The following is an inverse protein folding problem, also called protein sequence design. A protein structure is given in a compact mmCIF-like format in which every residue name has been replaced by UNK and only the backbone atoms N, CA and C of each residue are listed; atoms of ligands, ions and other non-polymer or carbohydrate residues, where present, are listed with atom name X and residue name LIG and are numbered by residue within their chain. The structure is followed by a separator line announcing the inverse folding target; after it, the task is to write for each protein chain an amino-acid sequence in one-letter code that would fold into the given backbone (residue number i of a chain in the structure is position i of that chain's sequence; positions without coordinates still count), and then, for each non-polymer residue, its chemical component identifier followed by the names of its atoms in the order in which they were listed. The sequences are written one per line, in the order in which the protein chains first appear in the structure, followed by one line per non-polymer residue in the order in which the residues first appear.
data_IF_884919351030
#
_entry.id   IF_884919351030
#
_cell.length_a   1.000
_cell.length_b   1.000
_cell.length_c   1.000
_cell.angle_alpha   90.00
_cell.angle_beta   90.00
_cell.angle_gamma   90.00
#
_symmetry.space_group_name_H-M   'P 1'
#
loop_
_entity.id
_entity.type
_entity.pdbx_description
1 polymer ?
#
# COMPACT_ATOMS: atom_id res chain seq x y z
N UNK A 1 2.16 1.96 -9.87
CA UNK A 1 2.57 1.23 -11.30
C UNK A 1 3.27 2.41 -12.04
N UNK A 2 2.33 3.87 -11.88
CA UNK A 2 3.31 4.62 -12.87
C UNK A 2 4.19 5.24 -12.60
N UNK A 3 4.20 5.43 -11.07
CA UNK A 3 5.64 5.85 -10.61
C UNK A 3 7.17 4.74 -10.89
N UNK A 4 6.91 3.60 -10.29
CA UNK A 4 7.95 2.62 -10.86
C UNK A 4 7.82 2.71 -12.71
N UNK A 5 6.67 2.91 -13.67
CA UNK A 5 7.11 2.71 -14.90
C UNK A 5 8.09 3.71 -15.82
N UNK A 6 7.79 5.14 -14.71
CA UNK A 6 8.42 6.46 -14.68
C UNK A 6 10.20 6.20 -14.73
N UNK A 7 10.30 5.53 -13.16
CA UNK A 7 11.47 5.27 -12.75
C UNK A 7 12.61 4.44 -13.58
N UNK A 8 11.85 3.43 -14.04
CA UNK A 8 12.34 2.12 -15.21
C UNK A 8 12.95 3.03 -16.14
N UNK A 9 11.75 3.62 -17.07
CA UNK A 9 11.94 4.37 -18.38
C UNK A 9 13.54 5.73 -17.93
N UNK A 10 13.77 6.34 -17.15
CA UNK A 10 14.30 7.10 -16.64
C UNK A 10 15.95 6.32 -16.71
N UNK A 11 16.15 5.38 -15.92
CA UNK A 11 17.54 4.49 -15.74
C UNK A 11 17.26 3.83 -16.97
N UNK A 12 16.50 3.44 -18.19
CA UNK A 12 16.85 2.75 -19.29
C UNK A 12 17.21 3.99 -20.57
N UNK A 13 16.68 4.97 -20.19
CA UNK A 13 16.92 6.21 -21.53
C UNK A 13 18.31 7.09 -21.35
N UNK A 14 18.81 6.74 -19.94
CA UNK A 14 20.32 7.92 -19.67
C UNK A 14 21.23 6.55 -19.61
N UNK A 15 21.09 5.48 -19.70
CA UNK A 15 22.41 4.47 -20.14
C UNK A 15 23.32 4.90 -19.47
N UNK A 16 23.36 4.63 -18.13
CA UNK A 16 24.23 4.93 -16.99
C UNK A 16 25.48 4.16 -17.06
N UNK A 17 26.44 4.01 -17.79
CA UNK A 17 27.07 2.75 -17.42
C UNK A 17 28.32 3.39 -16.79
N UNK A 18 28.65 3.28 -15.53
CA UNK A 18 29.54 3.37 -14.08
C UNK A 18 30.29 2.48 -15.04
N UNK A 19 31.71 2.97 -15.41
CA UNK A 19 33.09 2.09 -15.14
C UNK A 19 33.40 0.49 -16.01
N UNK A 20 32.28 0.60 -17.09
CA UNK A 20 32.73 -0.54 -18.27
C UNK A 20 31.84 -1.76 -17.69
N UNK A 21 31.31 -1.84 -16.43
CA UNK A 21 30.73 -3.32 -16.24
C UNK A 21 28.76 -2.96 -15.60
N UNK A 22 28.12 -3.56 -16.26
CA UNK A 22 26.79 -3.66 -15.37
C UNK A 22 26.81 -4.13 -14.12
N UNK A 23 26.26 -3.23 -13.23
CA UNK A 23 25.70 -3.67 -11.97
C UNK A 23 26.69 -2.88 -10.52
N UNK A 24 27.49 -2.14 -10.67
CA UNK A 24 28.57 -1.95 -9.84
C UNK A 24 26.81 -1.09 -8.73
N UNK A 25 26.40 -0.26 -8.98
CA UNK A 25 25.50 0.75 -9.09
C UNK A 25 24.19 0.01 -8.88
N UNK A 26 23.85 -0.12 -7.24
CA UNK A 26 22.16 -1.07 -7.35
C UNK A 26 21.32 0.08 -6.53
N UNK A 27 19.93 0.27 -6.89
CA UNK A 27 19.17 1.15 -6.33
C UNK A 27 18.74 2.37 -6.56
N UNK A 28 19.37 3.13 -5.41
CA UNK A 28 19.09 4.71 -5.30
C UNK A 28 20.66 5.19 -5.90
N UNK A 29 22.05 5.20 -6.04
CA UNK A 29 23.05 6.10 -6.50
C UNK A 29 22.89 5.63 -7.78
N UNK A 30 22.16 5.00 -8.23
CA UNK A 30 22.02 4.12 -10.30
C UNK A 30 21.27 5.49 -10.52
N UNK A 31 19.85 5.53 -10.13
CA UNK A 31 19.02 6.58 -10.62
C UNK A 31 19.66 8.40 -10.25
N UNK A 32 20.18 8.34 -9.23
CA UNK A 32 20.68 9.66 -8.94
C UNK A 32 22.04 10.05 -9.65
N UNK A 33 22.61 8.94 -10.16
CA UNK A 33 23.63 8.98 -11.85
C UNK A 33 23.49 9.18 -13.20
N UNK A 34 22.05 8.61 -13.14
CA UNK A 34 21.05 8.68 -14.34
C UNK A 34 20.21 10.04 -14.51
N UNK A 35 20.01 10.47 -13.64
CA UNK A 35 19.44 11.88 -13.32
C UNK A 35 20.63 13.26 -13.89
N UNK A 36 21.80 13.10 -12.91
CA UNK A 36 22.94 13.65 -12.86
C UNK A 36 23.36 13.98 -14.73
N UNK A 37 23.71 12.19 -15.40
CA UNK A 37 23.41 12.37 -16.74
C UNK A 37 22.30 13.47 -17.57
N UNK A 38 21.52 12.93 -17.18
CA UNK A 38 20.19 14.39 -17.84
C UNK A 38 20.12 15.69 -17.61
N UNK A 39 20.03 15.92 -16.17
CA UNK A 39 19.95 17.28 -15.61
C UNK A 39 21.01 17.94 -15.25
N UNK A 40 22.21 17.32 -14.71
CA UNK A 40 23.00 18.01 -14.52
C UNK A 40 23.45 17.72 -12.80
N UNK A 41 23.96 18.29 -12.02
CA UNK A 41 24.35 17.97 -10.92
C UNK A 41 22.97 18.46 -9.68
N UNK A 42 22.50 20.00 -10.01
CA UNK A 42 20.94 20.34 -9.58
C UNK A 42 20.10 19.28 -9.34
N UNK A 43 20.11 18.03 -10.59
CA UNK A 43 19.06 16.90 -10.30
C UNK A 43 19.42 16.12 -9.12
N UNK A 44 20.29 16.29 -8.85
CA UNK A 44 20.75 15.09 -7.55
C UNK A 44 20.45 15.81 -6.23
N UNK A 45 20.30 17.25 -6.26
CA UNK A 45 19.77 17.74 -4.51
C UNK A 45 18.08 17.10 -4.63
N UNK A 46 17.75 17.55 -5.98
CA UNK A 46 15.84 17.75 -5.75
C UNK A 46 15.60 16.26 -5.87
N UNK A 47 16.38 15.09 -6.42
CA UNK A 47 15.85 13.62 -6.02
C UNK A 47 16.19 13.30 -4.66
N UNK A 48 17.56 13.73 -4.12
CA UNK A 48 17.91 13.48 -2.84
C UNK A 48 16.79 13.72 -1.94
N UNK A 49 15.84 15.00 -2.02
CA UNK A 49 15.31 15.75 -1.16
C UNK A 49 13.90 14.81 -1.17
N UNK A 50 13.87 14.45 -2.67
CA UNK A 50 12.37 13.49 -2.98
C UNK A 50 12.38 12.16 -2.30
N UNK A 51 13.51 11.62 -2.48
CA UNK A 51 13.51 10.53 -1.70
C UNK A 51 13.38 9.95 -0.24
N UNK A 52 14.43 11.18 -0.12
CA UNK A 52 13.97 11.29 1.94
C UNK A 52 12.32 11.81 2.30
N UNK A 53 11.67 12.48 1.65
CA UNK A 53 10.07 12.59 1.51
C UNK A 53 9.68 11.30 1.29
N UNK A 54 9.48 10.55 0.39
CA UNK A 54 9.34 9.52 -0.06
C UNK A 54 9.86 7.88 1.19
N UNK A 55 10.92 8.27 1.41
CA UNK A 55 11.31 7.34 2.55
C UNK A 55 10.45 7.17 3.76
N UNK A 56 10.38 8.41 4.16
CA UNK A 56 10.20 9.06 5.55
C UNK A 56 8.25 8.65 5.20
N UNK A 57 7.83 9.05 4.53
CA UNK A 57 6.05 8.86 4.29
C UNK A 57 5.97 7.09 4.40
N UNK A 58 7.22 7.06 3.52
CA UNK A 58 7.09 4.95 3.68
C UNK A 58 6.86 4.79 5.09
N UNK A 59 8.16 5.29 5.95
CA UNK A 59 8.44 4.63 6.98
C UNK A 59 7.52 4.87 8.20
N UNK A 60 6.01 6.37 7.89
CA UNK A 60 5.31 6.97 9.13
C UNK A 60 3.89 5.50 8.12
N UNK A 61 3.62 5.17 7.34
CA UNK A 61 3.02 4.05 7.37
C UNK A 61 3.04 2.72 7.43
N UNK A 62 4.72 2.61 7.33
CA UNK A 62 4.39 1.12 7.88
C UNK A 62 3.98 1.06 9.60
N UNK A 63 5.10 2.29 9.73
CA UNK A 63 4.64 2.55 11.28
C UNK A 63 2.99 1.64 11.93
N UNK A 64 2.55 2.71 11.34
CA UNK A 64 1.05 2.87 11.36
C UNK A 64 0.66 1.25 11.37
N UNK A 65 0.40 1.03 10.10
CA UNK A 65 0.34 -0.09 10.11
C UNK A 65 0.48 -1.52 10.95
N UNK A 66 1.44 -1.25 11.16
CA UNK A 66 1.72 -2.37 12.45
C UNK A 66 1.77 -1.71 13.83
N UNK A 67 1.37 -0.55 14.32
CA UNK A 67 0.68 -0.26 15.16
C UNK A 67 -0.57 -0.39 15.01
N UNK A 68 -0.98 -0.27 14.40
CA UNK A 68 -2.77 -1.01 14.09
C UNK A 68 -3.06 -2.39 14.56
N UNK A 69 -2.10 -3.19 13.72
CA UNK A 69 -1.92 -4.98 14.30
C UNK A 69 -1.56 -5.30 15.66
N UNK A 70 -0.65 -4.07 15.78
CA UNK A 70 -0.44 -4.94 17.36
C UNK A 70 -1.42 -4.12 18.54
N UNK A 71 -2.22 -3.35 17.88
CA UNK A 71 -3.47 -2.80 19.00
C UNK A 71 -4.60 -3.75 18.84
N UNK A 72 -4.90 -4.54 17.52
CA UNK A 72 -6.15 -5.43 17.49
C UNK A 72 -5.09 -6.70 18.13
N UNK A 73 -4.09 -7.22 18.64
CA UNK A 73 -3.88 -8.37 19.36
C UNK A 73 -3.58 -7.84 20.26
N UNK A 74 -2.78 -6.70 20.44
CA UNK A 74 -2.98 -6.80 22.85
C UNK A 74 -3.40 -5.06 22.48
N UNK A 75 -3.89 -5.72 23.86
CA UNK A 75 -4.19 -3.86 24.45
C UNK A 75 -3.51 -3.29 24.87
N UNK A 76 -2.32 -4.11 25.41
CA UNK A 76 -1.42 -3.70 26.29
C UNK A 76 -0.41 -2.26 25.79
N UNK A 77 -0.44 -1.31 26.75
CA UNK A 77 0.77 -0.29 26.56
C UNK A 77 1.88 -0.07 26.62
N UNK A 78 2.51 -1.30 27.38
CA UNK A 78 3.98 -1.87 27.76
C UNK A 78 4.62 -2.22 26.63
N UNK A 79 3.94 -3.11 25.72
CA UNK A 79 3.58 -4.18 24.13
C UNK A 79 3.93 -2.75 23.25
N UNK A 80 3.32 -1.75 23.22
CA UNK A 80 3.39 -0.62 22.06
C UNK A 80 4.96 0.09 22.54
N UNK A 81 5.21 0.41 23.48
CA UNK A 81 6.08 0.78 23.68
C UNK A 81 7.53 0.32 23.34
N UNK A 82 7.29 -0.86 23.88
CA UNK A 82 8.11 -1.68 23.66
C UNK A 82 8.83 -1.71 21.67
N UNK A 83 7.50 -1.87 21.31
CA UNK A 83 7.58 -2.00 19.84
C UNK A 83 8.23 -0.76 19.27
N UNK A 84 7.85 0.23 19.91
CA UNK A 84 8.37 2.17 19.59
C UNK A 84 9.87 1.96 19.84
N UNK A 85 10.35 1.28 20.57
CA UNK A 85 11.85 1.24 20.78
C UNK A 85 12.44 0.26 19.51
N UNK A 86 11.76 -0.75 19.20
CA UNK A 86 12.37 -1.95 18.55
C UNK A 86 12.07 -1.28 17.13
N UNK A 87 11.60 -0.70 16.54
CA UNK A 87 11.15 0.07 15.42
C UNK A 87 12.72 1.44 15.22
N UNK A 88 12.92 1.90 16.43
CA UNK A 88 14.00 2.50 16.43
C UNK A 88 15.21 2.28 16.34
N UNK A 89 15.46 0.79 16.83
CA UNK A 89 16.65 -0.17 17.07
C UNK A 89 16.86 -0.39 15.41
N UNK A 90 15.62 -0.61 14.59
CA UNK A 90 15.89 -1.48 13.30
C UNK A 90 16.32 -0.65 12.12
N UNK A 91 15.41 0.85 12.30
CA UNK A 91 15.86 1.68 11.76
C UNK A 91 17.38 2.38 11.90
N UNK A 92 17.93 2.37 12.89
CA UNK A 92 19.60 2.50 12.96
C UNK A 92 20.47 1.46 12.50
N UNK A 93 19.81 0.14 12.86
CA UNK A 93 20.67 -0.67 12.08
C UNK A 93 20.21 -1.36 10.54
N UNK A 94 19.21 -0.52 10.03
CA UNK A 94 19.24 -0.73 8.41
C UNK A 94 20.14 0.11 7.94
N UNK A 95 20.76 1.49 8.70
CA UNK A 95 21.38 2.61 8.44
C UNK A 95 22.58 2.07 8.18
N UNK A 96 23.16 1.18 8.82
CA UNK A 96 24.79 0.67 9.61
C UNK A 96 25.06 -0.66 8.80
N UNK A 97 23.94 -1.22 8.48
CA UNK A 97 24.33 -2.47 7.41
C UNK A 97 24.24 -2.54 5.98
N UNK A 98 24.91 -3.58 5.44
CA UNK A 98 24.82 -3.34 4.11
C UNK A 98 23.87 -3.26 3.16
N UNK A 99 23.73 -2.54 2.14
CA UNK A 99 22.50 -2.76 1.02
C UNK A 99 21.91 -3.73 0.71
N UNK A 100 22.82 -5.05 0.33
CA UNK A 100 22.42 -6.39 -0.02
C UNK A 100 21.87 -6.77 1.43
N UNK A 101 22.62 -7.16 2.19
CA UNK A 101 22.16 -7.64 3.54
C UNK A 101 20.67 -7.06 3.84
N UNK A 102 20.67 -5.56 3.81
CA UNK A 102 19.47 -5.24 4.27
C UNK A 102 18.14 -5.58 3.17
N UNK A 103 18.10 -5.83 2.15
CA UNK A 103 17.10 -6.31 0.90
C UNK A 103 16.75 -7.13 0.96
N UNK A 104 18.38 -8.22 1.54
CA UNK A 104 17.79 -9.96 1.55
C UNK A 104 17.33 -10.17 2.87
N UNK A 105 17.52 -9.31 4.06
CA UNK A 105 16.29 -9.61 5.42
C UNK A 105 15.04 -9.25 4.86
N UNK A 106 14.87 -8.00 3.92
CA UNK A 106 13.61 -7.72 3.62
C UNK A 106 12.79 -8.52 2.56
N UNK A 107 13.55 -9.04 1.82
CA UNK A 107 12.71 -9.96 0.76
C UNK A 107 12.20 -11.40 1.64
N UNK A 108 12.98 -11.72 2.70
CA UNK A 108 12.27 -12.78 3.60
C UNK A 108 11.64 -12.70 4.32
N UNK A 109 11.55 -11.48 5.18
CA UNK A 109 10.47 -10.87 5.87
C UNK A 109 9.01 -10.94 4.86
N UNK A 110 9.30 -10.15 3.72
CA UNK A 110 8.54 -9.94 3.15
C UNK A 110 7.41 -11.18 2.44
N UNK A 111 8.25 -12.10 2.29
CA UNK A 111 8.20 -13.74 1.87
C UNK A 111 7.11 -14.20 3.01
N UNK A 112 7.28 -14.26 4.16
CA UNK A 112 6.77 -14.96 5.07
C UNK A 112 5.86 -14.31 5.54
N UNK A 113 5.66 -12.65 5.57
CA UNK A 113 4.21 -12.36 5.51
C UNK A 113 3.43 -12.60 3.98
N UNK A 114 4.09 -12.65 3.18
CA UNK A 114 2.99 -12.88 1.68
C UNK A 114 2.50 -14.51 1.68
N UNK A 115 3.26 -14.85 2.32
CA UNK A 115 2.87 -16.30 2.65
C UNK A 115 1.21 -16.81 3.51
N UNK A 116 1.86 -15.84 4.44
CA UNK A 116 0.37 -16.22 5.97
C UNK A 116 -0.61 -15.54 5.19
N UNK A 117 -0.48 -13.76 4.55
CA UNK A 117 -1.56 -13.59 3.87
C UNK A 117 -2.17 -14.42 2.92
N UNK A 118 -1.44 -15.14 1.94
CA UNK A 118 -2.35 -15.61 1.16
C UNK A 118 -2.70 -17.22 1.50
N UNK A 119 -2.55 -17.76 2.71
CA UNK A 119 -3.02 -18.41 3.11
C UNK A 119 -4.55 -18.38 3.71
N UNK A 120 -4.69 -17.12 4.41
CA UNK A 120 -5.73 -16.32 4.89
C UNK A 120 -6.38 -16.18 3.52
N UNK A 121 -6.34 -15.28 2.31
CA UNK A 121 -6.91 -15.16 1.77
C UNK A 121 -7.99 -16.41 0.92
N UNK A 122 -6.80 -17.45 0.76
CA UNK A 122 -6.90 -19.06 -0.03
C UNK A 122 -8.19 -19.61 0.98
N UNK A 123 -8.34 -19.57 2.36
CA UNK A 123 -8.93 -20.21 3.26
C UNK A 123 -10.55 -19.36 3.35
N UNK A 124 -10.41 -17.91 3.23
CA UNK A 124 -11.61 -16.87 3.03
C UNK A 124 -12.21 -16.87 2.03
N UNK A 125 -11.50 -17.48 0.42
CA UNK A 125 -11.82 -16.96 -0.56
C UNK A 125 -13.16 -17.79 -0.84
N UNK A 126 -13.56 -18.63 -0.33
CA UNK A 126 -14.80 -19.19 -0.60
C UNK A 126 -15.80 -18.26 0.01
N UNK A 127 -15.48 -17.60 1.14
CA UNK A 127 -16.94 -16.54 1.66
C UNK A 127 -16.67 -15.23 1.06
N UNK A 128 -15.56 -14.84 0.30
CA UNK A 128 -15.23 -13.94 -0.58
C UNK A 128 -16.04 -13.64 -1.68
N UNK A 129 -15.96 -14.72 -2.07
CA UNK A 129 -16.62 -15.09 -3.72
C UNK A 129 -17.88 -15.19 -3.65
N UNK A 130 -18.37 -15.65 -2.23
CA UNK A 130 -20.01 -15.70 -2.18
C UNK A 130 -20.37 -14.69 -1.05
N UNK A 131 -19.92 -13.36 -0.68
CA UNK A 131 -20.08 -12.41 -0.56
C UNK A 131 -20.29 -11.40 -1.62
N UNK A 132 -19.51 -11.58 -2.62
CA UNK A 132 -18.94 -11.38 -3.99
C UNK A 132 -20.25 -11.13 -4.78
N UNK A 133 -20.57 -12.68 -4.66
CA UNK A 133 -21.72 -12.94 -5.67
C UNK A 133 -23.11 -11.74 -5.27
N UNK A 134 -23.52 -11.93 -3.43
CA UNK A 134 -24.39 -11.78 -3.32
C UNK A 134 -24.28 -10.03 -3.73
N UNK A 135 -22.91 -9.22 -3.42
CA UNK A 135 -22.93 -7.71 -4.02
C UNK A 135 -23.59 -7.69 -5.60
N UNK A 136 -22.62 -8.26 -6.07
CA UNK A 136 -23.15 -8.13 -7.76
C UNK A 136 -24.70 -8.55 -8.11
N UNK A 137 -25.27 -9.69 -7.03
CA UNK A 137 -26.82 -10.11 -7.78
C UNK A 137 -27.80 -8.51 -6.55
N UNK A 138 -27.26 -8.14 -5.68
CA UNK A 138 -27.91 -6.64 -5.03
C UNK A 138 -27.24 -5.53 -6.04
N UNK A 139 -26.22 -5.04 -7.22
CA UNK A 139 -25.55 -4.46 -8.19
C UNK A 139 -26.83 -4.41 -8.98
N UNK A 140 -26.99 -5.93 -9.72
CA UNK A 140 -27.66 -6.17 -10.82
C UNK A 140 -29.26 -5.61 -10.65
N UNK A 141 -29.39 -6.12 -9.61
CA UNK A 141 -31.03 -5.32 -9.20
C UNK A 141 -31.63 -4.05 -9.00
N UNK A 142 -30.35 -2.98 -9.28
CA UNK A 142 -30.43 -1.73 -9.32
C UNK A 142 -30.67 -1.73 -7.77
N UNK A 143 -30.49 -2.26 -6.75
CA UNK A 143 -30.53 -2.11 -5.68
C UNK A 143 -29.50 -1.55 -4.76
N UNK A 144 -29.08 -0.22 -4.00
CA UNK A 144 -27.75 0.02 -3.73
C UNK A 144 -27.21 -1.17 -1.78
N UNK A 145 -26.19 -1.93 -2.44
CA UNK A 145 -25.45 -3.19 -2.14
C UNK A 145 -25.09 -3.25 -0.65
N UNK A 146 -25.51 -3.55 0.21
CA UNK A 146 -25.61 -4.18 1.45
C UNK A 146 -24.86 -4.84 2.01
N UNK A 147 -24.41 -5.55 2.17
CA UNK A 147 -23.21 -6.31 3.29
C UNK A 147 -24.17 -7.11 3.90
N UNK A 148 -24.67 -7.88 4.63
CA UNK A 148 -25.60 -8.70 5.58
C UNK A 148 -24.71 -9.81 5.61
N UNK A 149 -23.90 -10.22 6.56
CA UNK A 149 -23.24 -11.24 7.05
C UNK A 149 -24.09 -12.50 7.53
N UNK A 150 -25.56 -12.41 7.68
CA UNK A 150 -26.28 -13.40 7.84
C UNK A 150 -26.88 -14.04 6.75
N UNK A 151 -27.52 -13.40 5.85
CA UNK A 151 -27.57 -13.80 4.07
C UNK A 151 -26.50 -14.67 3.88
N UNK A 152 -25.24 -14.78 4.21
CA UNK A 152 -24.03 -15.83 3.57
C UNK A 152 -24.60 -17.02 3.85
N UNK A 153 -24.95 -18.42 3.41
CA UNK A 153 -24.88 -19.27 3.90
C UNK A 153 -23.31 -20.11 4.61
N UNK A 154 -23.45 -20.32 5.84
CA UNK A 154 -22.37 -21.07 6.17
C UNK A 154 -20.96 -20.11 7.25
N UNK A 155 -21.32 -18.77 6.59
CA UNK A 155 -19.78 -17.69 7.03
C UNK A 155 -19.99 -18.10 8.48
N UNK A 156 -18.30 -18.30 9.18
CA UNK A 156 -18.05 -17.73 10.24
C UNK A 156 -18.90 -16.61 11.00
N UNK A 157 -19.36 -17.23 12.36
CA UNK A 157 -20.01 -15.79 13.32
C UNK A 157 -18.84 -14.46 13.09
N UNK A 158 -19.59 -13.22 12.70
CA UNK A 158 -18.69 -12.18 12.56
C UNK A 158 -19.35 -11.73 13.62
N UNK A 159 -18.21 -10.18 13.93
CA UNK A 159 -18.97 -9.31 14.88
C UNK A 159 -19.74 -8.02 15.19
N UNK A 160 -20.19 -7.97 13.53
CA UNK A 160 -20.36 -6.97 13.18
C UNK A 160 -21.35 -7.37 11.79
N UNK A 161 -22.30 -6.62 11.09
CA UNK A 161 -23.32 -6.60 10.03
C UNK A 161 -24.39 -7.70 10.32
N UNK A 162 -25.29 -7.95 11.32
CA UNK A 162 -26.26 -9.06 11.62
C UNK A 162 -27.15 -7.80 11.39
N UNK A 163 -27.25 -6.55 10.94
CA UNK A 163 -28.66 -5.78 10.94
C UNK A 163 -29.49 -6.17 9.87
N UNK A 164 -30.44 -6.38 10.01
CA UNK A 164 -31.47 -6.65 8.33
C UNK A 164 -31.56 -5.07 7.72
N UNK A 165 -31.45 -5.23 6.54
CA UNK A 165 -31.09 -4.26 5.46
C UNK A 165 -32.61 -3.45 5.68
N UNK A 166 -33.40 -3.80 6.27
CA UNK A 166 -34.65 -2.67 6.17
C UNK A 166 -34.35 -2.14 7.55
N UNK A 167 -33.73 -2.40 8.54
CA UNK A 167 -33.12 -1.34 9.73
C UNK A 167 -32.09 -0.68 9.73
N UNK A 168 -31.44 0.08 8.44
CA UNK A 168 -30.53 -0.03 7.98
C UNK A 168 -31.09 2.06 8.12
N UNK A 169 -30.92 2.73 8.90
CA UNK A 169 -31.34 4.23 8.35
C UNK A 169 -30.45 4.80 7.42
N UNK A 170 -30.91 5.42 6.47
CA UNK A 170 -30.13 6.23 5.50
C UNK A 170 -29.73 7.00 5.56
N UNK A 171 -28.27 6.96 5.53
CA UNK A 171 -27.12 7.86 6.43
C UNK A 171 -26.74 8.67 5.33
N UNK A 172 -27.01 8.76 3.95
CA UNK A 172 -26.68 9.99 3.32
C UNK A 172 -26.51 9.85 2.40
N UNK A 173 -26.45 10.53 0.78
CA UNK A 173 -26.82 9.99 -0.91
C UNK A 173 -25.41 8.68 -0.98
N UNK A 174 -25.61 7.92 -2.32
CA UNK A 174 -25.35 7.12 -2.38
C UNK A 174 -24.09 6.94 -2.57
N UNK A 175 -22.71 6.29 -2.09
CA UNK A 175 -21.66 6.49 -1.85
C UNK A 175 -20.83 6.30 -3.18
N UNK A 176 -21.56 5.35 -3.98
CA UNK A 176 -20.66 4.89 -5.32
C UNK A 176 -20.53 6.39 -6.24
N UNK A 177 -21.79 6.91 -6.32
CA UNK A 177 -21.85 7.89 -7.16
C UNK A 177 -21.48 9.10 -6.97
N UNK A 178 -21.48 9.01 -5.43
CA UNK A 178 -20.71 10.62 -4.80
C UNK A 178 -18.54 10.04 -4.95
N UNK A 179 -18.54 9.19 -4.92
CA UNK A 179 -17.03 9.11 -5.31
C UNK A 179 -16.75 9.13 -6.60
N UNK A 180 -17.58 8.40 -7.90
CA UNK A 180 -17.71 8.82 -9.35
C UNK A 180 -17.66 10.08 -9.40
N UNK A 181 -18.81 10.93 -9.11
CA UNK A 181 -18.60 12.68 -9.35
C UNK A 181 -17.40 12.88 -8.89
N UNK A 182 -16.86 13.14 -7.59
CA UNK A 182 -15.81 13.45 -7.29
C UNK A 182 -14.94 13.23 -7.93
N UNK A 183 -14.80 11.97 -8.72
CA UNK A 183 -13.52 11.33 -9.53
C UNK A 183 -13.55 11.92 -10.79
N UNK A 184 -14.82 12.32 -11.29
CA UNK A 184 -14.99 12.87 -12.47
C UNK A 184 -14.64 14.39 -12.25
N UNK A 185 -15.09 14.98 -11.10
CA UNK A 185 -14.59 16.15 -10.77
C UNK A 185 -13.52 16.80 -10.73
N UNK A 186 -12.75 15.71 -9.99
CA UNK A 186 -11.19 15.85 -10.12
C UNK A 186 -10.82 15.72 -11.37
N UNK A 187 -10.59 14.92 -12.04
CA UNK A 187 -10.49 14.80 -13.72
C UNK A 187 -10.90 15.86 -14.52
N UNK A 188 -11.98 16.12 -14.28
CA UNK A 188 -12.70 17.58 -14.53
C UNK A 188 -11.91 19.39 -14.40
N UNK A 189 -11.16 19.16 -13.59
CA UNK A 189 -10.69 20.42 -12.84
C UNK A 189 -9.10 20.61 -13.47
N UNK A 190 -8.94 18.94 -13.63
CA UNK A 190 -7.23 18.86 -13.84
C UNK A 190 -7.34 19.08 -15.36
N UNK A 191 -8.24 18.75 -16.00
CA UNK A 191 -8.43 18.92 -18.02
C UNK A 191 -9.65 20.34 -18.07
N UNK A 192 -8.49 21.60 -17.56
CA UNK A 192 -8.54 22.73 -18.33
C UNK A 192 -9.77 23.18 -19.09
N UNK A 193 -10.80 22.49 -19.59
CA UNK A 193 -11.81 22.87 -20.57
C UNK A 193 -12.57 23.59 -20.17
N UNK A 194 -12.03 25.15 -20.26
CA UNK A 194 -12.81 25.93 -20.77
C UNK A 194 -13.20 26.21 -22.28
#
# INVERSE_FOLDING_TARGET
MLVCTCSAFIVLIFFVQSGGTFGDLNGMPLVQMAINSSIGEFGIHVVTFAIFCFAFSSLIGNYFYAEGNIRFITKNNVVLNVFRFTCLIAIMVGCLNNFTLAWNFADITMAFMAIVNLVAIFLLGKWAFKALEDYTRQRNRGLNPVFVSDRIEGMPKTECWHVESDKLEDVGPEPMKEYLQDSMDIDGEATGLK
#
